data_IF_643052913807
#
_entry.id   IF_643052913807
#
_cell.length_a   1.000
_cell.length_b   1.000
_cell.length_c   1.000
_cell.angle_alpha   90.00
_cell.angle_beta   90.00
_cell.angle_gamma   90.00
#
_symmetry.space_group_name_H-M   'P 1'
#
loop_
_entity.id
_entity.type
_entity.pdbx_description
1 polymer ?
#
# COMPACT_ATOMS: atom_id res chain seq x y z
N UNK A 1 12.29 27.86 6.62
CA UNK A 1 11.42 28.43 6.21
C UNK A 1 10.84 27.07 5.61
N UNK A 2 10.74 25.98 6.57
CA UNK A 2 10.12 24.20 5.96
C UNK A 2 9.10 23.75 6.84
N UNK A 3 8.52 24.80 7.61
CA UNK A 3 7.02 24.13 8.61
C UNK A 3 5.48 24.29 8.09
N UNK A 4 4.92 24.70 7.31
CA UNK A 4 4.01 25.28 6.28
C UNK A 4 2.83 23.81 5.69
N UNK A 5 4.10 23.11 4.63
CA UNK A 5 3.77 21.94 3.99
C UNK A 5 3.71 20.77 5.28
N UNK A 6 4.79 20.47 5.89
CA UNK A 6 4.57 19.63 7.45
C UNK A 6 3.59 19.68 7.82
N UNK A 7 3.34 20.92 8.63
CA UNK A 7 2.33 21.83 9.34
C UNK A 7 1.07 20.86 8.69
N UNK A 8 0.56 21.22 7.74
CA UNK A 8 -0.57 20.77 7.14
C UNK A 8 -0.70 19.10 6.47
N UNK A 9 0.44 18.62 6.08
CA UNK A 9 0.14 16.76 6.03
C UNK A 9 0.12 16.50 7.26
N UNK A 10 0.66 17.08 8.62
CA UNK A 10 0.50 16.15 10.04
C UNK A 10 -1.30 16.73 10.69
N UNK A 11 -1.64 17.91 9.71
CA UNK A 11 -3.06 18.19 10.14
C UNK A 11 -3.71 16.97 9.53
N UNK A 12 -3.53 16.95 8.21
CA UNK A 12 -4.53 16.13 7.16
C UNK A 12 -4.51 14.41 8.18
N UNK A 13 -3.29 14.25 7.95
CA UNK A 13 -3.15 12.32 8.60
C UNK A 13 -3.55 12.55 9.94
N UNK A 14 -3.71 13.48 11.11
CA UNK A 14 -4.18 13.37 12.06
C UNK A 14 -5.94 13.29 12.16
N UNK A 15 -6.30 14.07 11.05
CA UNK A 15 -7.72 13.93 10.78
C UNK A 15 -8.37 12.87 10.34
N UNK A 16 -7.62 12.31 8.93
CA UNK A 16 -7.65 10.93 8.44
C UNK A 16 -7.52 9.85 9.83
N UNK A 17 -6.19 9.66 10.65
CA UNK A 17 -6.40 9.03 11.65
C UNK A 17 -8.00 8.92 12.94
N UNK A 18 -8.44 10.20 12.79
CA UNK A 18 -9.55 10.51 13.95
C UNK A 18 -10.56 9.86 13.00
N UNK A 19 -10.83 9.70 11.90
CA UNK A 19 -11.63 9.49 10.93
C UNK A 19 -12.05 7.93 10.53
N UNK A 20 -10.72 7.15 10.41
CA UNK A 20 -10.65 5.75 10.17
C UNK A 20 -10.24 4.53 11.53
N UNK A 21 -9.48 5.06 12.37
CA UNK A 21 -9.35 4.25 13.44
C UNK A 21 -11.11 4.14 14.44
N UNK A 22 -12.17 5.20 14.24
CA UNK A 22 -13.00 4.44 14.72
C UNK A 22 -14.15 4.02 14.12
N UNK A 23 -13.89 3.52 12.68
CA UNK A 23 -14.81 2.77 11.92
C UNK A 23 -14.65 1.20 11.56
N UNK A 24 -13.61 1.43 10.76
CA UNK A 24 -12.96 -0.05 10.10
C UNK A 24 -11.60 -0.72 9.85
N UNK A 25 -11.55 -1.90 10.94
CA UNK A 25 -9.81 -1.97 10.67
C UNK A 25 -9.66 -3.57 10.55
N UNK A 26 -8.84 -3.97 9.58
CA UNK A 26 -8.18 -5.45 9.62
C UNK A 26 -6.85 -5.15 10.17
N UNK A 27 -5.90 -6.50 10.38
CA UNK A 27 -4.87 -6.86 10.48
C UNK A 27 -4.56 -8.10 9.50
N UNK A 28 -3.52 -7.62 8.56
CA UNK A 28 -3.24 -8.19 7.48
C UNK A 28 -1.47 -9.04 7.75
N UNK A 29 -1.33 -10.34 7.97
CA UNK A 29 -0.19 -10.69 8.25
C UNK A 29 0.61 -11.61 6.96
N UNK A 30 1.60 -11.13 6.80
CA UNK A 30 2.49 -12.37 5.80
C UNK A 30 3.72 -12.63 6.08
N UNK A 31 4.48 -13.72 5.86
CA UNK A 31 5.87 -13.99 6.37
C UNK A 31 6.60 -13.29 7.31
N UNK A 32 5.57 -13.73 8.39
CA UNK A 32 6.25 -12.90 9.66
C UNK A 32 6.12 -11.33 9.82
N UNK A 33 5.58 -10.43 8.84
CA UNK A 33 5.80 -8.97 8.49
C UNK A 33 4.21 -9.23 8.44
N UNK A 34 3.74 -7.56 8.42
CA UNK A 34 2.15 -7.43 8.56
C UNK A 34 1.70 -5.74 8.62
N UNK A 35 0.73 -5.42 7.46
CA UNK A 35 -0.16 -4.24 8.33
C UNK A 35 -1.56 -3.94 8.67
N UNK A 36 -1.31 -2.94 9.43
CA UNK A 36 -2.76 -2.66 10.31
C UNK A 36 -3.27 -1.91 9.09
N UNK A 37 -4.69 -2.07 8.52
CA UNK A 37 -4.86 -1.02 7.28
C UNK A 37 -6.73 -0.89 7.82
N UNK A 38 -6.35 0.49 8.14
CA UNK A 38 -8.05 1.33 9.12
C UNK A 38 -8.16 1.80 7.81
N UNK A 39 -9.75 2.01 7.55
CA UNK A 39 -10.65 2.66 6.73
C UNK A 39 -12.17 3.49 7.78
N UNK A 40 -12.60 4.78 6.92
CA UNK A 40 -13.73 4.91 7.19
C UNK A 40 -15.06 4.41 6.70
N UNK A 41 -14.42 3.58 6.12
CA UNK A 41 -15.38 2.54 5.21
C UNK A 41 -15.71 1.34 4.78
N UNK A 42 -16.53 0.88 5.18
CA UNK A 42 -16.63 -1.26 5.18
C UNK A 42 -16.01 -1.68 3.64
N UNK A 43 -16.07 -1.00 3.02
CA UNK A 43 -16.17 -1.52 1.51
C UNK A 43 -14.64 -1.46 1.28
N UNK A 44 -13.83 -0.91 2.10
CA UNK A 44 -11.77 -0.68 2.04
C UNK A 44 -11.36 -1.86 2.29
N UNK A 45 -12.17 -2.34 3.61
CA UNK A 45 -12.02 -3.98 4.64
C UNK A 45 -12.29 -4.95 3.38
N UNK A 46 -13.09 -4.91 2.95
CA UNK A 46 -13.88 -6.20 1.55
C UNK A 46 -13.23 -6.58 1.07
N UNK A 47 -12.57 -4.95 0.25
CA UNK A 47 -11.48 -5.06 -1.04
C UNK A 47 -10.24 -5.71 -0.15
N UNK A 48 -9.65 -5.31 0.50
CA UNK A 48 -8.40 -5.97 1.62
C UNK A 48 -8.68 -7.32 1.40
N UNK A 49 -10.01 -8.21 2.30
CA UNK A 49 -10.15 -9.26 2.38
C UNK A 49 -10.27 -9.92 1.43
N UNK A 50 -10.94 -9.26 0.39
CA UNK A 50 -11.14 -10.02 -1.15
C UNK A 50 -9.88 -10.17 -2.12
N UNK A 51 -8.61 -9.37 -1.85
CA UNK A 51 -7.79 -9.15 -2.46
C UNK A 51 -6.33 -9.90 -2.00
N UNK A 52 -6.51 -9.95 -0.58
CA UNK A 52 -5.32 -10.55 0.26
C UNK A 52 -5.60 -11.57 0.94
N UNK A 53 -6.83 -11.74 1.26
CA UNK A 53 -7.37 -13.30 1.97
C UNK A 53 -6.79 -14.77 1.71
N UNK A 54 -7.04 -14.83 0.17
CA UNK A 54 -6.63 -15.85 -0.27
C UNK A 54 -4.79 -16.03 0.05
N UNK A 55 -3.94 -15.07 0.29
CA UNK A 55 -2.60 -15.15 0.70
C UNK A 55 -2.20 -14.95 1.60
N UNK A 56 -3.30 -14.45 2.83
CA UNK A 56 -2.22 -13.59 4.25
C UNK A 56 -3.71 -14.21 5.08
N UNK A 57 -2.74 -14.28 6.50
CA UNK A 57 -4.14 -14.25 7.46
C UNK A 57 -4.44 -12.70 7.60
N UNK A 58 -5.58 -12.65 8.03
CA UNK A 58 -6.60 -11.47 8.22
C UNK A 58 -7.53 -11.76 9.38
N UNK A 59 -7.07 -10.72 10.34
CA UNK A 59 -7.53 -10.86 11.89
C UNK A 59 -8.72 -9.37 12.10
N UNK A 60 -9.88 -9.10 12.13
CA UNK A 60 -10.36 -7.94 12.53
C UNK A 60 -9.54 -7.19 13.69
N UNK A 61 -9.50 -5.61 13.19
CA UNK A 61 -8.99 -5.13 14.60
C UNK A 61 -10.58 -4.23 15.84
N UNK A 62 -10.37 -4.82 16.87
CA UNK A 62 -11.71 -4.70 17.77
C UNK A 62 -11.03 -3.39 18.70
N UNK A 63 -10.25 -2.98 18.46
CA UNK A 63 -9.33 -2.11 20.04
C UNK A 63 -8.87 -1.33 19.29
N UNK A 64 -8.88 -0.11 19.01
CA UNK A 64 -8.79 1.01 18.99
C UNK A 64 -6.98 1.65 20.04
N UNK A 65 -7.11 0.73 21.09
CA UNK A 65 -5.90 1.14 22.27
C UNK A 65 -4.94 0.41 22.00
N UNK A 66 -4.56 -0.75 21.18
CA UNK A 66 -3.60 -1.39 20.73
C UNK A 66 -2.43 -1.48 19.90
N UNK A 67 -2.54 -0.07 19.22
CA UNK A 67 -1.93 0.53 18.26
C UNK A 67 -0.05 1.40 18.82
N UNK A 68 0.65 0.88 20.08
CA UNK A 68 1.53 1.55 19.93
C UNK A 68 2.53 1.32 19.16
N UNK A 69 2.99 2.41 18.16
CA UNK A 69 4.02 2.59 17.64
C UNK A 69 5.08 1.28 18.52
N UNK A 70 5.95 0.46 17.37
CA UNK A 70 6.76 -0.33 18.33
C UNK A 70 8.04 0.35 19.15
N UNK A 71 7.58 -0.12 20.44
CA UNK A 71 8.73 0.68 21.40
C UNK A 71 9.86 -1.04 21.49
N UNK A 72 11.18 0.19 20.98
CA UNK A 72 12.46 -0.73 21.44
C UNK A 72 12.26 -2.00 22.14
N UNK A 73 11.96 -3.26 21.52
CA UNK A 73 12.04 -4.49 22.01
C UNK A 73 12.52 -6.02 21.31
N UNK A 74 13.82 -6.25 20.90
CA UNK A 74 14.57 -7.61 21.14
C UNK A 74 14.51 -8.27 19.48
N UNK A 75 15.55 -8.36 18.91
CA UNK A 75 15.63 -9.00 18.11
C UNK A 75 15.30 -9.28 16.77
N UNK A 76 14.36 -8.63 16.62
CA UNK A 76 13.96 -8.68 14.59
C UNK A 76 14.41 -6.86 14.51
N UNK A 77 15.30 -7.12 13.00
CA UNK A 77 15.40 -6.13 12.17
C UNK A 77 14.44 -5.03 12.75
N UNK A 78 14.72 -3.67 12.91
CA UNK A 78 13.67 -2.56 13.22
C UNK A 78 13.32 -1.94 11.78
N UNK A 79 13.77 -2.26 10.72
CA UNK A 79 12.91 -2.07 9.17
C UNK A 79 12.06 -2.86 8.41
N UNK A 80 12.02 -4.10 9.18
CA UNK A 80 10.57 -4.75 9.27
C UNK A 80 9.48 -4.78 9.81
N UNK A 81 8.89 -3.71 10.25
CA UNK A 81 8.24 -3.03 10.87
C UNK A 81 6.58 -3.23 10.33
N UNK A 82 5.84 -3.28 11.40
CA UNK A 82 4.57 -3.38 10.98
C UNK A 82 3.74 -1.81 10.54
N UNK A 83 3.67 -2.20 9.35
CA UNK A 83 2.67 -0.76 8.68
C UNK A 83 1.46 -0.37 8.99
N UNK A 84 1.36 0.60 9.40
CA UNK A 84 0.06 1.11 9.03
C UNK A 84 -0.52 1.75 8.03
N UNK A 85 -1.77 1.81 7.48
CA UNK A 85 -2.66 2.08 6.40
C UNK A 85 -4.06 2.66 6.85
N UNK A 86 -3.75 3.71 6.33
CA UNK A 86 -4.89 4.47 6.98
C UNK A 86 -5.97 4.78 4.92
N UNK A 87 -7.13 4.72 5.27
CA UNK A 87 -7.90 5.20 3.93
C UNK A 87 -9.01 5.77 5.04
N UNK A 88 -8.84 6.89 4.65
CA UNK A 88 -10.12 8.28 4.51
C UNK A 88 -10.59 9.30 3.63
N UNK A 89 -12.04 9.21 4.10
CA UNK A 89 -12.49 10.63 2.61
C UNK A 89 -11.98 12.05 3.62
N UNK A 90 -11.66 12.97 2.69
CA UNK A 90 -11.65 14.20 3.15
C UNK A 90 -12.19 15.36 2.38
N UNK A 91 -13.42 15.93 3.52
CA UNK A 91 -13.94 17.28 3.11
C UNK A 91 -13.64 18.28 2.62
N UNK A 92 -14.08 18.53 1.46
CA UNK A 92 -13.33 19.56 0.71
C UNK A 92 -12.18 19.49 0.07
N UNK A 93 -12.08 17.99 -0.30
CA UNK A 93 -10.22 17.21 -0.65
C UNK A 93 -9.93 18.21 -1.59
N UNK A 94 -10.73 18.49 -2.78
CA UNK A 94 -9.89 20.09 -3.79
C UNK A 94 -9.32 21.08 -3.34
N UNK A 95 -10.16 21.43 -2.38
CA UNK A 95 -9.51 22.98 -1.64
C UNK A 95 -8.41 22.34 -0.70
N UNK A 96 -8.34 21.45 0.23
CA UNK A 96 -7.14 21.03 0.81
C UNK A 96 -5.68 20.33 -0.20
N UNK A 97 -6.20 19.84 -1.26
CA UNK A 97 -5.39 19.42 -2.09
C UNK A 97 -4.48 20.31 -2.62
N UNK A 98 -5.33 21.61 -3.08
CA UNK A 98 -4.65 22.89 -4.07
C UNK A 98 -3.92 23.56 -2.83
N UNK A 99 -4.55 23.57 -1.80
CA UNK A 99 -3.71 24.40 0.00
C UNK A 99 -2.61 23.39 -0.15
N UNK A 100 -2.20 22.43 0.00
CA UNK A 100 -1.14 21.33 0.08
C UNK A 100 -0.22 21.61 -0.70
N UNK A 101 -0.79 21.75 -2.27
CA UNK A 101 0.15 21.92 -3.31
C UNK A 101 0.92 22.93 -3.12
N UNK A 102 -0.19 24.32 -3.04
CA UNK A 102 0.61 25.52 -2.72
C UNK A 102 1.62 25.99 -1.42
N UNK A 103 1.25 24.81 -0.37
CA UNK A 103 1.93 25.10 0.33
C UNK A 103 3.51 24.33 0.16
N UNK A 104 3.67 23.77 0.01
CA UNK A 104 5.08 22.80 -0.96
C UNK A 104 5.54 23.67 -1.94
N UNK A 105 4.93 24.41 -2.80
CA UNK A 105 5.68 25.06 -3.91
C UNK A 105 6.00 26.20 -2.95
N UNK A 106 5.54 26.93 -2.17
CA UNK A 106 5.93 27.97 -0.99
C UNK A 106 7.30 27.52 -0.37
N UNK A 107 7.50 26.26 0.10
CA UNK A 107 8.51 25.41 0.79
C UNK A 107 9.34 25.00 -0.13
N UNK A 108 9.63 25.59 -1.22
CA UNK A 108 10.46 24.91 -2.32
C UNK A 108 10.52 23.59 -2.83
N UNK A 109 9.60 22.89 -2.47
CA UNK A 109 9.45 20.99 -2.73
C UNK A 109 8.77 21.14 -4.11
N UNK A 110 9.83 20.90 -5.15
CA UNK A 110 9.31 20.76 -6.77
C UNK A 110 8.19 19.60 -6.57
N UNK A 111 7.58 19.58 -7.85
CA UNK A 111 6.53 18.71 -8.18
C UNK A 111 7.66 17.44 -9.15
N UNK A 112 7.41 16.50 -9.12
CA UNK A 112 8.17 15.72 -10.20
C UNK A 112 7.34 14.65 -10.49
N UNK A 113 7.05 14.54 -11.49
CA UNK A 113 5.47 13.57 -12.35
C UNK A 113 6.12 12.20 -12.02
N UNK A 114 5.89 11.45 -12.13
CA UNK A 114 5.67 10.87 -11.38
C UNK A 114 5.14 8.88 -12.49
N UNK A 115 5.67 8.92 -13.85
CA UNK A 115 5.15 7.45 -14.57
C UNK A 115 4.81 6.22 -13.98
N UNK A 116 5.49 5.91 -12.91
CA UNK A 116 5.18 4.72 -12.18
C UNK A 116 5.25 4.98 -10.68
N UNK A 117 3.98 5.05 -10.00
CA UNK A 117 3.77 4.54 -9.00
C UNK A 117 3.23 3.10 -9.20
N UNK A 118 3.69 1.94 -8.73
CA UNK A 118 4.00 0.17 -9.49
C UNK A 118 2.74 -0.07 -10.03
N UNK A 119 2.24 0.52 -11.54
CA UNK A 119 0.90 0.35 -12.15
C UNK A 119 1.73 1.27 -13.75
N UNK A 120 0.04 2.14 -13.68
CA UNK A 120 -0.57 2.54 -14.15
C UNK A 120 -0.87 4.07 -15.02
N UNK A 121 -0.83 4.75 -13.88
CA UNK A 121 -1.24 6.11 -13.86
C UNK A 121 -0.20 6.95 -13.25
N UNK A 122 0.08 8.33 -14.70
CA UNK A 122 0.48 9.56 -14.00
C UNK A 122 0.08 10.26 -12.75
N UNK A 123 0.99 10.32 -11.70
CA UNK A 123 1.17 11.18 -10.63
C UNK A 123 2.29 12.20 -10.40
N UNK A 124 1.55 13.12 -9.94
CA UNK A 124 2.84 14.02 -8.93
C UNK A 124 3.21 13.97 -7.72
N UNK A 125 4.69 13.84 -7.87
CA UNK A 125 5.41 13.10 -6.60
C UNK A 125 6.10 14.52 -6.40
N UNK A 126 5.97 14.92 -4.40
CA UNK A 126 6.72 15.61 -4.05
C UNK A 126 7.16 15.38 -2.68
N UNK A 127 8.78 15.43 -2.95
CA UNK A 127 9.80 14.75 -1.66
C UNK A 127 9.89 15.81 -0.54
N UNK A 128 8.98 15.56 0.86
CA UNK A 128 9.46 16.30 1.82
C UNK A 128 10.60 16.21 2.89
N UNK A 129 11.42 15.01 2.41
CA UNK A 129 12.46 14.54 2.61
C UNK A 129 13.06 13.40 3.19
N UNK A 130 13.56 13.00 3.17
CA UNK A 130 14.58 10.97 3.74
C UNK A 130 13.27 10.25 4.34
N UNK A 131 12.80 9.60 3.27
CA UNK A 131 11.66 8.77 3.61
C UNK A 131 10.07 9.32 3.68
N UNK A 132 10.18 10.32 3.52
CA UNK A 132 9.07 10.80 3.44
C UNK A 132 8.47 11.91 1.86
N UNK A 133 7.07 11.30 1.18
CA UNK A 133 6.78 11.77 0.17
C UNK A 133 5.11 11.72 -0.02
N UNK A 134 4.82 12.79 -0.65
CA UNK A 134 3.40 13.47 -1.14
C UNK A 134 3.35 13.07 -2.61
N UNK A 135 2.34 12.01 -2.77
CA UNK A 135 1.97 11.75 -4.68
C UNK A 135 0.04 12.34 -4.17
N UNK A 136 -0.03 13.43 -5.75
CA UNK A 136 -1.10 13.33 -5.69
C UNK A 136 -1.71 12.74 -7.00
N UNK A 137 -2.99 12.12 -7.01
CA UNK A 137 -3.09 11.24 -7.82
C UNK A 137 -4.44 11.97 -8.47
N UNK A 138 -4.48 11.83 -9.95
CA UNK A 138 -5.50 12.41 -10.99
C UNK A 138 -6.57 11.52 -11.38
N UNK A 139 -5.77 10.81 -12.38
CA UNK A 139 -6.96 9.71 -12.92
C UNK A 139 -6.57 8.56 -13.12
N UNK A 140 -7.11 7.47 -13.04
CA UNK A 140 -8.25 6.97 -13.58
C UNK A 140 -9.26 7.34 -11.38
N UNK A 141 -7.87 7.47 -10.34
CA UNK A 141 -8.53 7.58 -9.52
C UNK A 141 -8.16 9.03 -8.70
N UNK A 142 -8.45 9.92 -8.22
CA UNK A 142 -8.29 10.81 -7.50
C UNK A 142 -7.80 11.45 -5.87
N UNK A 143 -6.71 11.36 -5.72
CA UNK A 143 -6.95 11.16 -4.30
C UNK A 143 -4.56 11.75 -3.75
N UNK A 144 -5.03 11.63 -2.25
CA UNK A 144 -3.47 12.26 -2.38
C UNK A 144 -2.88 11.11 -1.22
N UNK A 145 -1.72 10.00 -1.48
CA UNK A 145 -1.35 9.53 -0.96
C UNK A 145 -0.10 10.02 0.07
N UNK A 146 0.18 10.04 1.02
CA UNK A 146 1.04 10.39 2.51
C UNK A 146 2.19 9.09 2.37
N UNK A 147 3.10 9.18 2.47
CA UNK A 147 3.95 8.07 2.84
C UNK A 147 4.61 8.46 3.91
N UNK A 148 5.16 7.85 4.92
CA UNK A 148 6.22 8.35 6.30
C UNK A 148 7.07 6.74 6.32
N UNK A 149 8.00 6.42 5.65
CA UNK A 149 8.92 5.78 5.86
C UNK A 149 8.90 5.19 7.04
N UNK A 150 9.73 6.33 7.92
CA UNK A 150 10.10 6.31 9.54
C UNK A 150 9.42 6.30 10.14
N UNK A 151 8.13 6.38 10.23
CA UNK A 151 6.98 6.06 10.84
C UNK A 151 6.39 5.27 10.80
N UNK A 152 6.24 4.55 9.61
CA UNK A 152 5.81 3.45 9.27
C UNK A 152 4.78 3.07 8.46
N UNK A 153 3.80 4.79 7.79
CA UNK A 153 2.85 4.88 8.08
C UNK A 153 2.47 5.18 6.39
N UNK A 154 1.08 4.57 5.93
CA UNK A 154 1.01 5.34 4.79
C UNK A 154 -0.88 5.68 4.66
N UNK A 155 -1.22 7.01 4.25
CA UNK A 155 -2.55 7.43 4.33
C UNK A 155 -2.83 7.50 2.57
N UNK A 156 -4.28 7.20 2.74
CA UNK A 156 -5.03 7.70 1.11
C UNK A 156 -5.58 8.23 1.40
N UNK A 157 -5.85 9.35 1.24
CA UNK A 157 -6.98 10.57 1.33
C UNK A 157 -7.53 10.51 -0.16
N UNK A 158 -9.48 10.28 0.47
CA UNK A 158 -9.83 10.42 -0.76
C UNK A 158 -11.15 11.42 -1.36
N UNK A 159 -11.83 11.94 -2.34
CA UNK A 159 -12.32 13.12 -2.11
C UNK A 159 -13.72 12.79 -2.05
N UNK A 160 -14.32 11.21 -2.10
CA UNK A 160 -15.67 10.78 -2.14
C UNK A 160 -15.61 9.36 -1.42
N UNK A 161 -17.17 9.01 -1.21
CA UNK A 161 -17.33 7.40 -0.78
C UNK A 161 -16.90 6.27 -2.03
N UNK A 162 -16.92 6.86 -3.21
CA UNK A 162 -16.27 5.59 -3.72
C UNK A 162 -14.79 5.23 -3.58
N UNK A 163 -14.80 3.60 -3.14
CA UNK A 163 -13.23 2.73 -3.30
C UNK A 163 -13.17 2.42 -4.64
N UNK A 164 -12.03 2.91 -5.14
CA UNK A 164 -11.40 2.05 -6.49
C UNK A 164 -10.63 1.00 -6.00
N UNK A 165 -11.16 -0.18 -6.50
CA UNK A 165 -10.69 -1.65 -6.06
C UNK A 165 -9.31 -1.93 -6.49
N UNK A 166 -8.85 -0.99 -7.45
CA UNK A 166 -7.32 -1.55 -7.68
C UNK A 166 -6.37 -0.18 -7.41
N UNK A 167 -7.09 0.82 -6.81
CA UNK A 167 -6.13 1.44 -6.42
C UNK A 167 -5.86 1.26 -4.54
N UNK A 168 -7.10 0.88 -3.97
CA UNK A 168 -7.18 0.25 -2.37
C UNK A 168 -6.02 -0.89 -2.75
N UNK A 169 -6.01 -1.76 -3.54
CA UNK A 169 -5.14 -2.73 -3.86
C UNK A 169 -3.27 -2.60 -3.59
N UNK A 170 -3.54 -1.20 -4.39
CA UNK A 170 -1.90 -0.82 -4.52
C UNK A 170 -1.60 0.07 -3.55
N UNK A 171 -2.35 0.88 -2.32
CA UNK A 171 -1.65 1.45 -0.98
C UNK A 171 -1.60 0.03 -0.40
N UNK A 172 -2.33 -1.21 -0.29
CA UNK A 172 -2.00 -2.09 0.73
C UNK A 172 -0.63 -2.73 0.23
N UNK A 173 -0.69 -2.90 -0.72
CA UNK A 173 0.75 -3.73 -1.78
C UNK A 173 1.69 -3.06 -1.30
N UNK A 174 1.72 -1.76 -1.58
CA UNK A 174 2.99 -0.93 -1.85
C UNK A 174 4.05 -1.28 -0.12
N UNK A 175 3.26 -0.87 0.83
CA UNK A 175 3.94 -1.26 2.29
C UNK A 175 4.09 -2.78 2.61
N UNK A 176 3.53 -3.88 2.07
CA UNK A 176 3.71 -5.23 1.92
C UNK A 176 5.19 -5.53 1.33
N UNK A 177 4.89 -5.10 -0.17
CA UNK A 177 6.44 -5.10 -0.65
C UNK A 177 7.76 -4.64 -0.27
N UNK A 178 7.42 -3.24 0.49
CA UNK A 178 8.49 -2.94 1.34
C UNK A 178 9.03 -3.67 2.49
N UNK A 179 8.23 -4.16 3.02
CA UNK A 179 8.14 -4.76 4.15
C UNK A 179 9.24 -6.24 3.65
N UNK A 180 8.97 -6.58 2.42
CA UNK A 180 8.93 -8.15 2.12
C UNK A 180 10.91 -8.40 1.05
N UNK A 181 10.72 -6.79 0.73
CA UNK A 181 12.20 -6.82 -0.23
C UNK A 181 13.10 -6.85 1.49
N UNK A 182 12.98 -5.97 2.39
CA UNK A 182 13.63 -5.60 3.62
C UNK A 182 13.91 -6.89 4.34
N UNK A 183 12.69 -8.37 4.24
CA UNK A 183 13.27 -9.14 4.75
C UNK A 183 14.14 -9.68 3.02
N UNK A 184 15.03 -9.55 2.88
CA UNK A 184 15.71 -10.39 1.35
C UNK A 184 14.79 -10.83 0.47
N UNK A 185 13.46 -10.75 0.09
CA UNK A 185 12.47 -11.27 -0.69
C UNK A 185 12.82 -10.72 -2.05
N UNK A 186 13.62 -11.63 -2.97
CA UNK A 186 13.39 -11.23 -4.45
C UNK A 186 11.98 -10.96 -4.92
N UNK A 187 11.87 -9.40 -5.49
CA UNK A 187 10.40 -9.88 -6.25
C UNK A 187 10.31 -10.09 -7.73
N UNK A 188 9.92 -10.71 -8.41
CA UNK A 188 9.71 -10.98 -9.51
C UNK A 188 8.34 -11.17 -10.65
N UNK A 189 8.83 -10.88 -11.36
CA UNK A 189 7.24 -10.64 -12.71
C UNK A 189 7.23 -12.02 -13.15
N UNK A 190 6.40 -12.94 -12.81
CA UNK A 190 6.19 -14.15 -12.97
C UNK A 190 4.73 -14.36 -12.43
N UNK A 191 4.31 -15.37 -13.54
CA UNK A 191 2.97 -16.30 -12.83
C UNK A 191 3.72 -17.60 -11.77
N UNK A 192 2.91 -18.03 -11.15
CA UNK A 192 3.02 -18.85 -9.98
C UNK A 192 2.14 -19.95 -9.85
N UNK A 193 2.43 -21.44 -9.91
CA UNK A 193 1.40 -22.27 -9.79
C UNK A 193 2.43 -23.36 -9.14
N UNK A 194 1.44 -24.22 -7.80
CA UNK A 194 2.06 -25.83 -7.71
C UNK A 194 0.82 -26.81 -8.29
N UNK A 195 2.23 -27.52 -8.74
CA UNK A 195 1.80 -28.56 -9.58
C UNK A 195 2.30 -30.09 -9.60
N UNK A 196 2.15 -31.23 -8.93
CA UNK A 196 2.21 -32.24 -8.75
C UNK A 196 3.84 -32.33 -8.01
N UNK A 197 3.38 -31.72 -6.85
CA UNK A 197 4.22 -31.31 -5.41
C UNK A 197 5.22 -30.29 -5.77
N UNK A 198 5.77 -29.82 -7.02
CA UNK A 198 6.57 -28.74 -7.41
C UNK A 198 6.10 -27.09 -7.53
N UNK A 199 6.08 -26.60 -6.96
CA UNK A 199 6.47 -25.35 -7.02
C UNK A 199 6.94 -24.56 -8.52
N UNK A 200 6.41 -24.20 -9.49
CA UNK A 200 6.71 -23.70 -10.81
C UNK A 200 6.60 -22.16 -10.92
N UNK A 201 7.90 -21.59 -11.50
CA UNK A 201 7.62 -19.97 -11.77
C UNK A 201 7.66 -19.79 -13.64
N UNK A 202 7.06 -19.07 -13.83
CA UNK A 202 6.61 -18.68 -15.13
C UNK A 202 6.97 -17.65 -15.68
N UNK A 203 8.68 -17.28 -15.93
CA UNK A 203 9.22 -16.43 -15.91
C UNK A 203 8.87 -15.60 -17.71
N UNK A 204 9.04 -14.21 -17.78
CA UNK A 204 8.63 -13.99 -19.23
C UNK A 204 8.42 -12.57 -19.27
N UNK A 205 8.32 -11.79 -20.22
CA UNK A 205 7.92 -10.34 -20.48
C UNK A 205 6.46 -10.15 -20.41
N UNK A 206 5.96 -9.17 -20.38
CA UNK A 206 4.39 -8.93 -20.69
C UNK A 206 4.17 -9.43 -22.09
N UNK A 207 2.57 -10.01 -21.47
CA UNK A 207 2.34 -10.74 -22.84
C UNK A 207 2.94 -11.55 -23.76
N UNK A 208 4.07 -12.22 -22.77
CA UNK A 208 4.72 -13.30 -23.23
C UNK A 208 3.87 -14.71 -23.41
N UNK A 209 2.68 -14.68 -22.95
CA UNK A 209 2.13 -15.78 -22.65
C UNK A 209 1.95 -16.79 -21.33
N UNK A 210 2.43 -16.19 -20.23
CA UNK A 210 2.53 -16.41 -18.58
C UNK A 210 1.35 -17.28 -18.47
N UNK A 211 0.35 -16.07 -18.21
CA UNK A 211 -1.22 -16.20 -17.43
C UNK A 211 -1.87 -17.56 -18.91
N UNK A 212 -1.29 -17.57 -19.86
CA UNK A 212 -2.15 -18.69 -20.83
C UNK A 212 -1.21 -19.98 -20.72
N UNK A 213 0.00 -20.11 -20.19
CA UNK A 213 0.43 -21.46 -19.67
C UNK A 213 0.01 -21.88 -18.59
N UNK A 214 0.02 -21.08 -17.43
CA UNK A 214 -0.95 -21.08 -16.28
C UNK A 214 -2.06 -21.28 -16.05
N UNK A 215 -2.75 -21.02 -17.05
CA UNK A 215 -4.50 -21.81 -17.61
C UNK A 215 -4.33 -23.44 -18.02
N UNK A 216 -3.48 -23.40 -18.80
CA UNK A 216 -3.10 -24.95 -19.03
C UNK A 216 -2.41 -25.74 -18.12
N UNK A 217 -1.73 -25.18 -16.77
CA UNK A 217 -1.18 -26.27 -15.04
C UNK A 217 -2.34 -26.30 -14.86
N UNK A 218 -3.31 -24.91 -15.02
CA UNK A 218 -4.92 -24.99 -13.65
C UNK A 218 -5.87 -25.90 -14.72
N UNK A 219 -6.01 -26.00 -16.12
CA UNK A 219 -6.69 -27.18 -16.52
C UNK A 219 -5.95 -28.58 -16.02
N UNK A 220 -4.67 -28.63 -15.59
CA UNK A 220 -4.63 -29.98 -15.48
C UNK A 220 -4.35 -30.25 -13.74
N UNK A 221 -5.11 -29.57 -13.13
CA UNK A 221 -5.26 -29.64 -11.53
C UNK A 221 -4.09 -28.77 -10.83
N UNK A 222 -2.80 -28.23 -11.11
CA UNK A 222 -2.70 -26.99 -10.69
C UNK A 222 -3.58 -26.01 -9.93
N UNK A 223 -2.62 -25.54 -8.37
CA UNK A 223 -3.00 -24.84 -7.77
C UNK A 223 -2.06 -23.20 -8.75
N UNK A 224 -2.75 -22.39 -8.64
CA UNK A 224 -2.44 -20.82 -8.86
C UNK A 224 -1.70 -20.57 -7.38
N UNK A 225 -0.62 -19.84 -7.50
CA UNK A 225 -0.40 -19.04 -6.54
C UNK A 225 -0.08 -17.79 -6.32
N UNK A 226 0.61 -17.09 -7.58
CA UNK A 226 0.33 -15.53 -8.69
C UNK A 226 -0.27 -15.79 -10.05
N UNK A 227 -0.44 -14.81 -10.76
CA UNK A 227 -0.49 -14.59 -11.96
C UNK A 227 0.67 -13.60 -12.62
N UNK A 228 0.70 -12.86 -11.79
CA UNK A 228 1.82 -11.42 -12.12
C UNK A 228 2.73 -11.40 -11.68
N UNK A 229 3.19 -11.28 -10.21
CA UNK A 229 3.88 -10.71 -9.08
C UNK A 229 4.23 -11.89 -8.13
N UNK A 230 5.77 -12.49 -8.02
CA UNK A 230 5.87 -13.37 -6.80
C UNK A 230 7.01 -12.97 -5.93
N UNK A 231 7.15 -13.38 -4.86
CA UNK A 231 8.21 -12.82 -3.64
C UNK A 231 9.10 -14.13 -3.84
N UNK A 232 10.21 -14.44 -3.96
CA UNK A 232 11.25 -15.55 -3.68
C UNK A 232 12.35 -15.35 -2.97
N UNK A 233 12.50 -16.36 -1.91
CA UNK A 233 13.69 -16.49 -1.06
C UNK A 233 14.80 -16.67 -1.78
N UNK A 234 15.78 -16.08 -2.15
CA UNK A 234 17.35 -16.56 -2.87
C UNK A 234 17.95 -17.40 -1.57
N UNK A 235 18.55 -18.82 -2.12
CA UNK A 235 19.12 -19.53 -1.74
C UNK A 235 20.58 -19.34 -1.93
#
# INVERSE_FOLDING_TARGET
MTDSAHHLVSRLTRAAEAAALGAHGVRIDIAGTGIDFHSDHRQGIRIAETILGPYCDITEITDSTGIRANGAGGGARPEAGRWRVVSAMVERFGAVADELVAALEADGVASTPVRRWPGDFSVARHDLGPGQTVIRHYEPFTGLTVFDRDAHTMYYLRPDEAFDASHTEHVLKYPLRTCLRLLGLCQVHAAACHYRGRGLLLMGEKASGKSTLLCRFLERGARQMSNDLGFVRPR
#
